data_IF_672786476248
#
_entry.id   IF_672786476248
#
_cell.length_a   1.000
_cell.length_b   1.000
_cell.length_c   1.000
_cell.angle_alpha   90.00
_cell.angle_beta   90.00
_cell.angle_gamma   90.00
#
_symmetry.space_group_name_H-M   'P 1'
#
loop_
_entity.id
_entity.type
_entity.pdbx_description
1 polymer ?
#
# COMPACT_ATOMS: atom_id res chain seq x y z
N UNK A 1 -12.90 -0.63 8.64
CA UNK A 1 -12.73 -0.07 9.82
C UNK A 1 -12.28 1.65 9.95
N UNK A 2 -10.77 1.34 9.51
CA UNK A 2 -10.28 2.27 10.16
C UNK A 2 -10.75 3.45 8.91
N UNK A 3 -10.80 3.71 7.70
CA UNK A 3 -11.52 4.72 7.21
C UNK A 3 -13.04 5.09 7.63
N UNK A 4 -13.76 4.25 8.34
CA UNK A 4 -15.31 4.91 8.97
C UNK A 4 -14.68 5.42 10.38
N UNK A 5 -13.51 5.34 11.27
CA UNK A 5 -13.54 5.98 12.60
C UNK A 5 -13.12 7.46 12.08
N UNK A 6 -12.01 7.28 11.07
CA UNK A 6 -11.68 8.88 10.45
C UNK A 6 -12.33 10.11 10.10
N UNK A 7 -13.48 9.13 9.28
CA UNK A 7 -14.57 10.23 8.58
C UNK A 7 -15.44 10.59 9.96
N UNK A 8 -15.88 9.34 10.90
CA UNK A 8 -16.60 9.88 12.16
C UNK A 8 -16.16 10.87 12.91
N UNK A 9 -14.36 10.95 13.58
CA UNK A 9 -14.01 12.15 13.81
C UNK A 9 -13.61 13.55 13.44
N UNK A 10 -13.13 13.39 12.05
CA UNK A 10 -12.51 14.29 11.14
C UNK A 10 -13.35 14.70 10.23
N UNK A 11 -14.59 14.09 9.66
CA UNK A 11 -15.38 14.68 8.55
C UNK A 11 -14.83 13.54 7.15
N UNK A 12 -15.37 13.90 5.97
CA UNK A 12 -15.78 12.96 5.26
C UNK A 12 -14.27 13.54 4.19
N UNK A 13 -14.03 14.73 4.27
CA UNK A 13 -12.60 15.76 3.51
C UNK A 13 -11.28 15.24 4.06
N UNK A 14 -11.46 14.37 5.19
CA UNK A 14 -9.66 13.81 6.09
C UNK A 14 -9.09 12.91 4.93
N UNK A 15 -7.69 13.19 4.63
CA UNK A 15 -7.02 12.47 4.05
C UNK A 15 -6.40 11.42 4.70
N UNK A 16 -6.79 10.35 4.27
CA UNK A 16 -5.75 9.18 4.84
C UNK A 16 -4.44 8.63 4.01
N UNK A 17 -3.50 8.34 5.00
CA UNK A 17 -2.55 7.90 4.24
C UNK A 17 -2.24 6.20 4.68
N UNK A 18 -2.95 5.52 3.80
CA UNK A 18 -2.51 3.79 4.32
C UNK A 18 -1.07 3.14 3.41
N UNK A 19 -0.22 2.84 4.80
CA UNK A 19 0.73 2.03 4.37
C UNK A 19 1.31 0.89 5.23
N UNK A 20 1.76 -0.03 4.36
CA UNK A 20 2.14 -1.17 5.26
C UNK A 20 3.31 -0.65 6.33
N UNK A 21 2.99 -1.40 7.31
CA UNK A 21 3.90 -1.47 8.84
C UNK A 21 5.48 -1.41 8.85
N UNK A 22 5.43 -2.89 8.00
CA UNK A 22 6.79 -3.41 7.95
C UNK A 22 7.51 -3.30 6.52
N UNK A 23 7.33 -2.85 5.63
CA UNK A 23 8.23 -1.83 4.11
C UNK A 23 9.22 -1.26 4.39
N UNK A 24 10.62 -1.18 4.05
CA UNK A 24 11.11 -0.22 3.94
C UNK A 24 11.44 1.29 3.13
N UNK A 25 11.59 2.42 3.24
CA UNK A 25 12.13 3.10 2.25
C UNK A 25 12.98 3.88 2.40
N UNK A 26 13.80 4.40 1.73
CA UNK A 26 15.72 4.69 2.20
C UNK A 26 15.49 6.27 1.47
N UNK A 27 14.86 6.57 0.32
CA UNK A 27 14.50 7.77 0.50
C UNK A 27 13.80 8.83 1.01
N UNK A 28 13.87 9.26 2.01
CA UNK A 28 12.23 9.71 2.53
C UNK A 28 12.25 11.33 1.96
N UNK A 29 13.37 11.72 1.33
CA UNK A 29 12.78 13.36 0.65
C UNK A 29 11.95 13.28 -0.55
N UNK A 30 12.44 11.89 -1.64
CA UNK A 30 11.64 11.58 -2.40
C UNK A 30 10.58 11.23 -2.17
N UNK A 31 10.48 10.40 -1.14
CA UNK A 31 8.99 9.46 -0.77
C UNK A 31 8.17 10.80 0.04
N UNK A 32 8.54 12.10 0.89
CA UNK A 32 7.95 12.82 1.15
C UNK A 32 7.58 13.72 0.22
N UNK A 33 8.18 14.11 -1.23
CA UNK A 33 7.19 14.78 -2.57
C UNK A 33 6.35 13.85 -2.83
N UNK A 34 6.48 12.96 -3.14
CA UNK A 34 5.38 11.27 -4.06
C UNK A 34 3.92 11.73 -2.64
N UNK A 35 4.27 11.97 -1.52
CA UNK A 35 3.25 11.55 -0.53
C UNK A 35 2.55 13.28 -0.90
N UNK A 36 2.66 14.08 -0.98
CA UNK A 36 2.68 15.30 -1.04
C UNK A 36 1.67 15.69 -2.33
N UNK A 37 2.56 14.74 -3.22
CA UNK A 37 1.38 14.88 -4.64
C UNK A 37 0.36 13.94 -4.34
N UNK A 38 0.53 12.92 -3.89
CA UNK A 38 -0.78 12.20 -3.88
C UNK A 38 -2.03 12.59 -2.89
N UNK A 39 -1.51 13.41 -1.89
CA UNK A 39 -2.16 14.10 -1.16
C UNK A 39 -2.91 15.04 -1.47
N UNK A 40 -2.15 16.20 -2.57
CA UNK A 40 -2.92 16.47 -3.66
C UNK A 40 -3.94 16.20 -4.72
N UNK A 41 -3.58 15.39 -5.10
CA UNK A 41 -4.62 14.28 -5.68
C UNK A 41 -5.60 14.27 -5.09
N UNK A 42 -5.53 13.59 -3.97
CA UNK A 42 -6.36 12.98 -3.22
C UNK A 42 -7.47 14.26 -2.59
N UNK A 43 -7.12 15.25 -2.48
CA UNK A 43 -8.05 16.19 -2.17
C UNK A 43 -8.80 16.71 -3.38
N UNK A 44 -8.47 16.37 -4.15
CA UNK A 44 -9.37 16.69 -5.91
C UNK A 44 -10.06 14.90 -5.87
N UNK A 45 -10.34 14.27 -5.00
CA UNK A 45 -11.51 13.04 -4.64
C UNK A 45 -10.80 11.67 -5.76
N UNK A 46 -9.60 11.62 -6.13
CA UNK A 46 -8.90 11.05 -6.33
C UNK A 46 -8.70 10.15 -5.56
N UNK A 47 -8.67 8.81 -5.88
CA UNK A 47 -8.15 7.46 -5.09
C UNK A 47 -6.42 6.99 -5.30
N UNK A 48 -5.62 7.37 -4.96
CA UNK A 48 -4.14 7.36 -5.40
C UNK A 48 -3.34 6.39 -4.70
N UNK A 49 -2.57 6.34 -5.58
CA UNK A 49 -1.45 4.73 -5.12
C UNK A 49 0.25 5.10 -5.46
N UNK A 50 0.63 4.64 -4.63
CA UNK A 50 2.39 4.80 -4.77
C UNK A 50 2.89 4.26 -5.88
N UNK A 51 3.00 4.07 -7.10
CA UNK A 51 3.97 3.36 -8.11
C UNK A 51 5.11 3.17 -8.25
N UNK A 52 5.91 1.97 -7.77
CA UNK A 52 7.36 2.44 -7.40
C UNK A 52 7.96 1.55 -8.52
N UNK A 53 9.12 2.34 -9.35
CA UNK A 53 9.79 1.76 -10.60
C UNK A 53 10.31 0.50 -10.36
N UNK A 54 9.97 -0.35 -11.08
CA UNK A 54 10.54 -1.86 -11.46
C UNK A 54 11.92 -1.82 -11.45
N UNK A 55 12.78 -2.05 -10.59
CA UNK A 55 14.22 -2.60 -10.85
C UNK A 55 14.93 -4.01 -11.88
N UNK A 56 13.97 -4.41 -11.70
CA UNK A 56 13.79 -6.32 -12.11
C UNK A 56 12.43 -6.71 -12.48
N UNK A 57 12.32 -7.89 -13.04
CA UNK A 57 10.87 -8.72 -12.97
C UNK A 57 10.71 -9.48 -12.11
N UNK A 58 9.61 -8.48 -11.22
CA UNK A 58 9.33 -9.57 -10.39
C UNK A 58 7.93 -10.36 -10.25
N UNK A 59 7.87 -11.48 -9.67
CA UNK A 59 6.64 -12.15 -10.09
C UNK A 59 5.01 -12.41 -8.69
N UNK A 60 6.48 -11.47 -7.88
CA UNK A 60 5.18 -11.52 -6.15
C UNK A 60 4.91 -10.13 -5.92
N UNK A 61 5.02 -9.38 -7.27
CA UNK A 61 4.06 -8.12 -6.55
C UNK A 61 3.11 -7.78 -7.73
N UNK A 62 2.40 -7.24 -7.85
CA UNK A 62 1.26 -6.34 -8.10
C UNK A 62 1.86 -5.35 -9.33
N UNK A 63 1.56 -5.15 -10.65
CA UNK A 63 1.88 -4.65 -11.36
C UNK A 63 0.82 -3.69 -11.94
N UNK A 64 1.33 -2.17 -11.93
CA UNK A 64 0.09 -0.89 -12.18
C UNK A 64 0.33 -0.66 -13.36
N UNK A 65 -0.26 -0.68 -14.79
CA UNK A 65 0.02 -0.10 -15.86
C UNK A 65 -0.20 1.47 -15.92
N UNK A 66 0.36 2.18 -16.60
CA UNK A 66 -0.51 3.68 -16.11
C UNK A 66 0.20 4.42 -17.45
N UNK A 67 -0.68 5.44 -17.77
CA UNK A 67 -0.38 7.00 -18.64
C UNK A 67 -0.40 8.11 -18.00
N UNK A 68 1.23 8.33 -17.72
CA UNK A 68 1.23 9.77 -16.79
C UNK A 68 0.75 9.13 -15.46
N UNK A 69 0.03 9.62 -14.52
CA UNK A 69 -0.60 9.73 -13.85
C UNK A 69 -1.87 8.95 -13.75
N UNK A 70 -2.40 8.46 -14.30
CA UNK A 70 -3.92 8.09 -14.65
C UNK A 70 -3.48 6.08 -14.77
N UNK A 71 -3.70 5.56 -14.02
CA UNK A 71 -4.20 3.91 -14.35
C UNK A 71 -4.75 3.73 -14.97
N UNK A 72 -4.02 2.55 -15.94
CA UNK A 72 -5.10 1.39 -17.11
C UNK A 72 -5.61 0.74 -16.32
N UNK A 73 -4.60 0.19 -15.68
CA UNK A 73 -5.29 -1.58 -15.20
C UNK A 73 -4.12 -1.49 -14.02
N UNK A 74 -4.97 -2.45 -13.28
CA UNK A 74 -4.00 -3.51 -11.96
C UNK A 74 -3.58 -5.12 -12.73
N UNK A 75 -2.58 -5.31 -12.59
CA UNK A 75 -1.72 -6.84 -12.63
C UNK A 75 -1.58 -7.27 -11.75
N UNK A 76 -2.65 -8.24 -10.64
CA UNK A 76 -1.91 -8.88 -9.88
C UNK A 76 -1.15 -10.37 -10.12
N UNK A 77 0.54 -10.11 -9.63
CA UNK A 77 1.76 -11.48 -9.47
C UNK A 77 1.31 -12.30 -10.85
N UNK A 78 2.13 -11.41 -11.81
CA UNK A 78 2.07 -11.86 -13.37
C UNK A 78 3.11 -13.02 -13.67
N UNK A 79 2.97 -13.62 -14.58
CA UNK A 79 4.07 -14.28 -15.20
C UNK A 79 5.49 -14.06 -15.14
N UNK A 80 6.55 -14.92 -15.13
CA UNK A 80 7.69 -14.00 -15.29
C UNK A 80 7.86 -13.77 -17.08
N UNK A 81 7.49 -14.23 -17.95
CA UNK A 81 7.28 -13.90 -18.95
C UNK A 81 6.78 -12.24 -19.54
N UNK A 82 5.26 -12.10 -18.54
CA UNK A 82 4.70 -11.19 -18.60
C UNK A 82 5.27 -10.23 -17.63
N UNK A 83 6.00 -10.18 -16.61
CA UNK A 83 6.57 -9.23 -15.61
C UNK A 83 7.79 -8.45 -16.30
N UNK A 84 8.33 -9.23 -17.30
CA UNK A 84 9.68 -8.86 -18.33
C UNK A 84 8.78 -8.45 -19.36
N UNK A 85 7.82 -8.27 -19.68
CA UNK A 85 7.82 -7.52 -20.94
C UNK A 85 6.97 -6.33 -20.47
N UNK A 86 6.44 -6.27 -19.21
CA UNK A 86 6.05 -5.17 -18.65
C UNK A 86 7.32 -3.98 -18.02
N UNK A 87 8.24 -4.77 -17.84
CA UNK A 87 9.79 -4.18 -16.80
C UNK A 87 10.10 -3.34 -18.36
N UNK A 88 10.16 -4.01 -19.69
CA UNK A 88 10.99 -3.75 -21.13
C UNK A 88 9.73 -2.66 -21.52
N UNK A 89 8.38 -2.75 -21.23
CA UNK A 89 7.60 -1.52 -21.63
C UNK A 89 7.54 -0.34 -21.15
N UNK A 90 8.34 -0.18 -19.70
CA UNK A 90 8.81 1.38 -19.00
C UNK A 90 7.21 2.14 -18.58
N UNK A 91 6.14 1.25 -18.53
CA UNK A 91 4.68 1.83 -18.65
C UNK A 91 4.14 1.13 -17.02
N UNK A 92 4.85 0.37 -16.55
CA UNK A 92 4.44 -0.04 -15.14
C UNK A 92 4.96 -0.24 -14.06
N UNK A 93 4.33 0.08 -13.47
CA UNK A 93 5.15 0.38 -11.92
C UNK A 93 4.78 -0.87 -11.16
N UNK A 94 5.59 -1.31 -10.11
CA UNK A 94 4.96 -1.89 -9.03
C UNK A 94 3.89 -1.35 -7.48
N UNK A 95 3.14 -2.05 -7.21
CA UNK A 95 2.21 -1.91 -6.51
C UNK A 95 3.01 -1.54 -4.98
N UNK A 96 3.34 -0.67 -4.60
CA UNK A 96 3.89 -0.39 -3.00
C UNK A 96 2.61 -0.97 -2.29
N UNK A 97 1.49 -0.97 -2.07
CA UNK A 97 0.02 -1.14 -1.35
C UNK A 97 0.26 0.06 -0.70
N UNK A 98 0.99 1.36 -1.27
CA UNK A 98 0.28 2.42 -0.45
C UNK A 98 -0.53 3.15 -1.09
N UNK A 99 -1.63 3.46 -0.13
CA UNK A 99 -3.05 4.57 -0.45
C UNK A 99 -2.94 6.03 -0.25
N UNK A 100 -3.14 6.66 -0.87
CA UNK A 100 -3.71 8.11 -0.04
C UNK A 100 -5.37 8.61 -1.18
N UNK A 101 -6.35 8.84 0.01
CA UNK A 101 -7.67 8.85 -0.14
C UNK A 101 -8.56 9.88 0.61
N UNK A 102 -9.24 11.12 0.37
CA UNK A 102 -10.47 11.06 1.23
C UNK A 102 -11.33 10.33 1.85
N UNK A 103 -11.79 9.99 3.20
CA UNK A 103 -12.68 9.30 3.56
C UNK A 103 -13.87 8.71 2.97
N UNK A 104 -14.36 10.24 2.32
CA UNK A 104 -15.32 10.04 1.84
C UNK A 104 -15.33 8.93 0.30
N UNK A 105 -14.13 9.66 -0.25
CA UNK A 105 -13.74 8.78 -1.72
C UNK A 105 -14.09 7.79 -1.54
N UNK A 106 -12.97 7.00 -0.48
CA UNK A 106 -12.72 5.55 -0.36
C UNK A 106 -14.40 4.98 -0.04
N UNK A 107 -15.19 5.32 0.89
CA UNK A 107 -16.28 5.11 1.61
C UNK A 107 -17.26 5.34 0.11
N UNK A 108 -17.43 5.81 -0.64
CA UNK A 108 -18.17 5.44 -1.95
C UNK A 108 -18.03 4.62 -3.06
N UNK A 109 -16.93 4.40 -2.70
CA UNK A 109 -15.83 3.33 -3.59
C UNK A 109 -16.18 1.47 -2.84
N UNK A 110 -16.17 2.05 -1.74
CA UNK A 110 -16.30 0.61 -0.77
C UNK A 110 -17.79 0.35 -1.24
N UNK A 111 -19.08 1.28 -1.32
CA UNK A 111 -20.57 1.02 -1.13
C UNK A 111 -20.68 0.36 -2.55
N UNK A 112 -20.02 1.12 -3.54
CA UNK A 112 -20.05 0.50 -5.16
C UNK A 112 -19.41 -0.55 -5.64
N UNK A 113 -18.65 -1.47 -4.45
CA UNK A 113 -17.83 -2.38 -5.13
C UNK A 113 -17.82 -3.92 -4.14
N UNK A 114 -17.88 -3.10 -2.64
CA UNK A 114 -17.74 -4.38 -1.84
C UNK A 114 -18.71 -3.46 -0.83
N UNK A 115 -19.97 -3.70 -1.02
CA UNK A 115 -21.07 -2.71 0.03
C UNK A 115 -21.00 -3.85 1.41
N UNK A 116 -21.26 -5.58 1.13
CA UNK A 116 -20.64 -6.29 2.20
C UNK A 116 -19.87 -5.70 3.07
N UNK A 117 -19.05 -6.05 2.80
CA UNK A 117 -17.81 -5.40 3.42
C UNK A 117 -17.80 -3.83 4.74
N UNK A 118 -18.00 -3.30 3.77
CA UNK A 118 -18.43 -2.08 4.64
C UNK A 118 -19.57 -2.02 5.68
N UNK A 119 -20.63 -2.86 5.16
CA UNK A 119 -21.66 -2.97 6.27
C UNK A 119 -21.07 -3.51 7.21
N UNK A 120 -20.28 -4.98 7.17
CA UNK A 120 -19.51 -5.45 8.15
C UNK A 120 -18.85 -5.11 8.64
N UNK A 121 -18.10 -3.62 8.44
CA UNK A 121 -17.20 -3.32 9.08
C UNK A 121 -17.86 -1.79 10.15
N UNK A 122 -19.16 -1.22 9.43
CA UNK A 122 -19.72 -0.29 10.37
C UNK A 122 -20.69 -1.24 11.21
N UNK A 123 -20.84 -2.47 11.13
CA UNK A 123 -21.62 -3.00 12.44
C UNK A 123 -19.93 -3.91 13.41
N UNK A 124 -19.00 -3.74 13.21
CA UNK A 124 -18.23 -4.14 13.90
C UNK A 124 -17.53 -3.02 14.79
N UNK A 125 -17.34 -1.96 14.16
CA UNK A 125 -16.97 -0.18 14.65
C UNK A 125 -18.53 0.16 15.63
N UNK A 126 -19.72 -0.26 15.28
CA UNK A 126 -20.54 0.31 16.28
C UNK A 126 -20.96 -0.65 17.85
N UNK A 127 -20.08 -1.46 17.78
CA UNK A 127 -19.93 -2.38 19.21
C UNK A 127 -18.39 -2.43 19.44
N UNK A 128 -17.40 -1.16 19.06
CA UNK A 128 -16.24 -1.05 19.56
C UNK A 128 -15.97 -0.65 20.75
N UNK A 129 -15.05 -0.52 21.38
CA UNK A 129 -14.95 -0.18 22.73
C UNK A 129 -13.76 0.85 22.75
N UNK A 130 -13.49 1.57 23.18
CA UNK A 130 -12.22 2.68 23.47
C UNK A 130 -11.37 1.62 24.24
N UNK A 131 -9.92 2.02 23.70
CA UNK A 131 -8.81 1.90 24.04
C UNK A 131 -8.62 2.18 25.67
N UNK A 132 -8.55 1.25 26.64
CA UNK A 132 -8.02 1.76 27.72
C UNK A 132 -6.58 2.03 27.92
N UNK A 133 -5.78 3.28 28.29
CA UNK A 133 -4.22 3.18 28.75
C UNK A 133 -3.13 3.80 27.76
N UNK A 134 -4.06 3.45 26.88
CA UNK A 134 -3.21 4.30 25.30
C UNK A 134 -2.77 5.46 25.01
N UNK A 135 -3.38 6.44 25.86
CA UNK A 135 -3.53 7.94 25.56
C UNK A 135 -4.13 8.61 24.17
N UNK A 136 -4.72 7.75 23.58
CA UNK A 136 -4.65 8.30 22.39
C UNK A 136 -6.34 7.65 21.88
N UNK A 137 -6.86 7.60 20.74
CA UNK A 137 -7.73 7.62 20.02
C UNK A 137 -8.38 6.23 19.81
N UNK A 138 -8.01 4.83 20.47
CA UNK A 138 -7.55 3.74 19.71
C UNK A 138 -9.17 3.27 20.11
N UNK A 139 -9.18 2.14 19.29
CA UNK A 139 -10.58 1.60 19.64
C UNK A 139 -10.25 -0.36 19.57
N UNK A 140 -11.28 -1.45 20.02
CA UNK A 140 -10.46 -2.49 20.72
C UNK A 140 -12.18 -2.73 19.45
N UNK A 141 -11.82 -3.73 18.70
CA UNK A 141 -12.99 -4.48 17.60
C UNK A 141 -13.55 -5.89 18.64
N UNK A 142 -14.63 -6.10 18.84
CA UNK A 142 -15.29 -7.05 19.18
C UNK A 142 -15.13 -8.57 18.43
N UNK A 143 -14.07 -9.25 19.04
CA UNK A 143 -13.73 -10.07 17.69
C UNK A 143 -14.54 -11.10 17.08
N UNK A 144 -15.87 -11.53 17.25
CA UNK A 144 -17.46 -12.24 16.98
C UNK A 144 -17.46 -10.92 15.58
N UNK A 145 -17.80 -9.36 15.64
CA UNK A 145 -18.43 -9.22 14.75
C UNK A 145 -17.01 -8.77 13.58
N UNK A 146 -15.53 -8.58 14.36
CA UNK A 146 -14.72 -8.79 13.38
C UNK A 146 -14.93 -9.44 12.63
N UNK A 147 -14.76 -11.23 13.20
CA UNK A 147 -14.47 -12.09 12.49
C UNK A 147 -15.52 -12.06 11.58
N UNK A 148 -17.20 -11.84 11.01
CA UNK A 148 -17.79 -11.74 9.89
C UNK A 148 -17.66 -10.64 8.90
N UNK A 149 -16.84 -9.45 9.29
CA UNK A 149 -15.83 -8.74 7.87
C UNK A 149 -15.10 -10.10 6.82
N UNK A 150 -15.97 -9.78 5.82
CA UNK A 150 -15.21 -10.84 4.36
C UNK A 150 -14.06 -10.89 4.29
N UNK A 151 -13.30 -11.83 4.35
CA UNK A 151 -11.49 -11.48 4.25
C UNK A 151 -11.21 -11.38 2.85
N UNK A 152 -10.99 -10.08 2.34
CA UNK A 152 -10.78 -10.31 0.85
C UNK A 152 -9.54 -8.88 0.76
N UNK A 153 -8.71 -8.75 0.01
CA UNK A 153 -7.47 -7.91 -0.25
C UNK A 153 -8.22 -6.79 -0.90
N UNK A 154 -7.64 -5.40 -0.46
CA UNK A 154 -8.24 -4.50 -1.11
C UNK A 154 -7.82 -4.40 -2.55
N UNK A 155 -6.97 -4.96 -2.87
CA UNK A 155 -6.52 -4.78 -4.83
C UNK A 155 -7.81 -5.41 -5.13
N UNK A 156 -8.36 -6.80 -5.07
CA UNK A 156 -9.35 -7.46 -5.86
C UNK A 156 -10.49 -6.96 -5.15
N UNK A 157 -10.84 -6.54 -3.67
CA UNK A 157 -12.22 -5.79 -3.53
C UNK A 157 -12.71 -4.58 -4.31
N UNK A 158 -11.37 -4.15 -4.48
CA UNK A 158 -11.83 -2.64 -4.44
C UNK A 158 -10.79 -1.81 -5.92
N UNK A 159 -9.06 -2.00 -6.17
CA UNK A 159 -8.51 -1.32 -6.94
C UNK A 159 -8.60 -2.17 -8.53
N UNK A 160 -9.07 -3.31 -8.76
CA UNK A 160 -9.20 -3.39 -9.65
C UNK A 160 -10.30 -3.36 -10.87
N UNK A 161 -11.27 -3.40 -10.08
CA UNK A 161 -12.81 -3.11 -10.06
C UNK A 161 -12.84 -1.58 -10.31
N UNK A 162 -12.20 -0.48 -9.66
CA UNK A 162 -12.11 0.98 -9.75
C UNK A 162 -11.37 1.21 -10.60
N UNK A 163 -12.42 2.28 -11.33
CA UNK A 163 -12.08 3.28 -12.54
C UNK A 163 -11.37 4.69 -12.37
N UNK A 164 -10.16 5.33 -13.01
CA UNK A 164 -10.15 6.73 -12.52
C UNK A 164 -9.09 6.74 -11.10
N UNK A 165 -8.83 5.78 -11.17
CA UNK A 165 -7.44 5.56 -9.97
C UNK A 165 -6.03 6.41 -10.41
N UNK A 166 -5.36 7.21 -9.75
CA UNK A 166 -4.61 7.77 -9.75
C UNK A 166 -3.01 6.95 -9.17
N UNK A 167 -1.73 7.03 -9.68
CA UNK A 167 -0.73 6.70 -9.99
C UNK A 167 0.34 7.28 -9.45
N UNK A 168 1.45 8.02 -8.58
CA UNK A 168 2.58 8.33 -8.40
C UNK A 168 3.24 7.98 -8.56
N UNK A 169 4.09 7.79 -9.76
CA UNK A 169 5.35 7.41 -10.01
C UNK A 169 6.60 7.32 -8.90
N UNK A 170 6.77 6.59 -8.78
CA UNK A 170 8.23 6.69 -7.25
C UNK A 170 9.42 6.15 -6.89
N UNK A 171 10.25 6.75 -7.15
CA UNK A 171 11.82 6.00 -6.87
C UNK A 171 12.40 6.55 -5.36
N UNK A 172 11.79 5.93 -4.48
CA UNK A 172 12.01 6.23 -3.03
C UNK A 172 12.89 4.92 -2.33
N UNK A 173 13.30 4.47 -3.15
CA UNK A 173 14.42 3.39 -2.49
C UNK A 173 13.73 2.16 -1.96
N UNK A 174 11.99 1.78 -1.97
CA UNK A 174 11.31 0.74 -1.57
C UNK A 174 11.88 -0.60 -1.44
N UNK A 175 11.10 -1.10 -0.36
CA UNK A 175 11.50 -2.87 -0.29
C UNK A 175 10.65 -3.29 0.67
N UNK A 176 9.84 -4.01 0.25
CA UNK A 176 8.42 -5.01 1.43
C UNK A 176 9.46 -5.95 1.94
N UNK A 177 10.96 -6.03 2.20
CA UNK A 177 11.20 -7.10 2.69
C UNK A 177 10.99 -8.45 3.08
N UNK A 178 9.99 -8.97 2.20
CA UNK A 178 9.36 -9.92 1.39
C UNK A 178 9.86 -11.32 1.54
N UNK A 179 11.60 -11.13 1.57
CA UNK A 179 12.52 -12.09 1.25
C UNK A 179 14.15 -11.87 1.62
N UNK A 180 15.05 -13.25 2.24
CA UNK A 180 16.35 -13.05 2.73
C UNK A 180 17.17 -12.19 1.74
N UNK A 181 16.81 -12.40 0.18
CA UNK A 181 17.27 -11.74 -0.71
C UNK A 181 17.11 -9.92 -0.84
N UNK A 182 15.98 -9.78 -0.55
CA UNK A 182 15.31 -8.04 0.04
C UNK A 182 16.00 -8.06 1.21
N UNK A 183 16.33 -8.36 2.14
CA UNK A 183 17.31 -8.42 3.66
C UNK A 183 18.46 -7.76 2.69
N UNK A 184 18.53 -9.13 2.09
CA UNK A 184 20.47 -8.91 2.25
C UNK A 184 21.10 -7.75 1.21
N UNK A 185 19.32 -7.15 0.12
CA UNK A 185 19.85 -5.94 -0.76
C UNK A 185 20.15 -4.86 0.30
N UNK A 186 19.19 -4.89 1.58
CA UNK A 186 19.34 -3.70 2.42
C UNK A 186 20.79 -3.14 2.73
N UNK A 187 21.81 -3.95 2.93
CA UNK A 187 23.14 -3.54 3.19
C UNK A 187 23.87 -4.02 1.91
N UNK A 188 25.08 -3.01 1.49
CA UNK A 188 25.75 -3.19 0.69
C UNK A 188 26.97 -4.54 1.22
N UNK A 189 27.08 -5.13 -0.50
CA UNK A 189 28.45 -5.97 -0.09
C UNK A 189 30.03 -5.42 -0.45
N UNK A 190 30.48 -6.60 0.97
CA UNK A 190 32.07 -6.07 0.91
C UNK A 190 32.74 -6.50 -0.44
N UNK A 191 33.90 -6.44 -0.65
CA UNK A 191 34.80 -6.88 -1.72
C UNK A 191 34.65 -8.37 -2.03
N UNK A 192 34.25 -9.09 -1.13
CA UNK A 192 34.09 -10.40 -0.99
C UNK A 192 32.97 -11.13 -1.22
N UNK A 193 31.80 -10.12 -1.33
CA UNK A 193 30.30 -10.83 -1.45
C UNK A 193 29.65 -11.17 -0.34
N UNK A 194 30.12 -10.67 0.78
CA UNK A 194 29.52 -10.84 2.43
C UNK A 194 29.26 -9.21 2.60
N UNK A 195 27.28 -9.71 3.10
CA UNK A 195 26.74 -8.16 3.59
C UNK A 195 26.42 -8.58 5.19
N UNK A 196 27.21 -7.47 5.88
CA UNK A 196 27.06 -7.70 6.73
C UNK A 196 27.03 -6.57 7.63
N UNK A 197 26.09 -6.64 8.90
CA UNK A 197 25.54 -5.23 9.62
C UNK A 197 26.07 -5.88 10.93
N UNK A 198 26.60 -4.99 12.08
CA UNK A 198 27.17 -5.09 13.41
C UNK A 198 28.51 -5.83 13.07
N UNK A 199 28.81 -6.77 14.60
CA UNK A 199 30.27 -6.99 14.73
C UNK A 199 29.91 -8.59 14.04
N UNK A 200 31.04 -9.04 13.53
CA UNK A 200 30.66 -10.23 12.57
C UNK A 200 32.18 -10.73 12.85
N UNK A 201 32.35 -12.30 12.68
CA UNK A 201 33.23 -12.97 12.17
C UNK A 201 33.11 -13.90 11.05
N UNK A 202 34.21 -13.74 9.82
CA UNK A 202 33.39 -14.00 8.88
C UNK A 202 34.97 -15.70 8.18
N UNK A 203 34.38 -16.61 8.23
CA UNK A 203 35.29 -17.87 8.21
C UNK A 203 35.34 -18.49 7.07
N UNK A 204 35.86 -18.23 5.67
CA UNK A 204 35.85 -18.83 4.54
C UNK A 204 34.72 -18.91 3.55
N UNK A 205 34.28 -17.40 3.77
CA UNK A 205 33.46 -16.71 3.33
C UNK A 205 33.09 -16.27 2.20
#
# INVERSE_FOLDING_TARGET
>A
CATLHVAAAHGGDAILFLMPADHIIRDLEAFGAAAARAAELASQGKLVTLGIEPQHAETAYGYIEADGESVLRFVEKPSKEKAQEYLASGRFYWNGGMLVYRADTMLKLLEQHCADILQASRASLAVASPLDGAGGEGVVFDASTFARIPALSIDYALLEKTDGIAVVPSNIGWSDVGSWNSIAELTDADEAGNRVQGDAVLIGS
#
